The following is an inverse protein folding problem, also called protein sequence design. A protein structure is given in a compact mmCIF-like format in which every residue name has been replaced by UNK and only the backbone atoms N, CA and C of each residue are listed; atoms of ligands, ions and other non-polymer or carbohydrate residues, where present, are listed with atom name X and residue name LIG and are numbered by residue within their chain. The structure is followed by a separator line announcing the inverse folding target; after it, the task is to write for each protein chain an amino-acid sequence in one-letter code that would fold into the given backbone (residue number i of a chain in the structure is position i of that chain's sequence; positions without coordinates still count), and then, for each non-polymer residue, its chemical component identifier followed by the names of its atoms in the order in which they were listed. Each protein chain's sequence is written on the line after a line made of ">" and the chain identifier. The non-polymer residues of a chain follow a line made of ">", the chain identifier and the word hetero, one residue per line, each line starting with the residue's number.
data_IF_407385024602
#
_entry.id   IF_407385024602
#
_cell.length_a   1.000
_cell.length_b   1.000
_cell.length_c   1.000
_cell.angle_alpha   90.00
_cell.angle_beta   90.00
_cell.angle_gamma   90.00
#
_symmetry.space_group_name_H-M   'P 1'
#
loop_
_entity.id
_entity.type
_entity.pdbx_description
1 polymer ?
#
# COMPACT_ATOMS: atom_id res chain seq x y z
N UNK A 1 -25.49 -31.79 12.45
CA UNK A 1 -25.02 -30.50 12.66
C UNK A 1 -23.69 -30.93 11.52
N UNK A 2 -23.50 -30.19 10.88
CA UNK A 2 -21.97 -30.58 10.12
C UNK A 2 -20.92 -29.93 10.60
N UNK A 3 -20.21 -31.14 10.80
CA UNK A 3 -18.95 -30.46 11.44
C UNK A 3 -18.24 -29.27 11.02
N UNK A 4 -17.40 -28.75 11.57
CA UNK A 4 -16.35 -27.27 11.04
C UNK A 4 -15.52 -27.46 10.76
N UNK A 5 -15.07 -27.16 8.86
CA UNK A 5 -14.01 -27.34 8.71
C UNK A 5 -13.45 -26.19 9.24
N UNK A 6 -11.81 -26.90 9.00
CA UNK A 6 -10.81 -26.26 9.73
C UNK A 6 -10.14 -25.30 9.35
N UNK A 7 -10.59 -25.15 7.64
CA UNK A 7 -10.40 -23.64 6.79
C UNK A 7 -11.48 -22.77 7.06
N UNK A 8 -12.60 -23.26 7.58
CA UNK A 8 -13.47 -22.13 7.36
C UNK A 8 -13.04 -20.69 8.18
N UNK A 9 -12.56 -20.91 9.40
CA UNK A 9 -11.85 -19.35 9.56
C UNK A 9 -10.96 -18.44 8.68
N UNK A 10 -10.00 -19.28 7.55
CA UNK A 10 -9.24 -19.03 6.43
C UNK A 10 -10.29 -18.12 5.47
N UNK A 11 -10.93 -19.02 5.14
CA UNK A 11 -12.52 -18.38 4.20
C UNK A 11 -12.95 -16.96 4.64
N UNK A 12 -13.24 -17.18 6.09
CA UNK A 12 -13.95 -15.67 6.42
C UNK A 12 -13.47 -14.66 6.48
N UNK A 13 -11.80 -15.09 6.88
CA UNK A 13 -10.86 -14.42 6.84
C UNK A 13 -10.50 -13.78 5.82
N UNK A 14 -10.59 -14.04 4.51
CA UNK A 14 -9.92 -13.74 3.63
C UNK A 14 -11.50 -12.96 2.77
N UNK A 15 -12.55 -13.26 2.80
CA UNK A 15 -13.92 -12.79 2.22
C UNK A 15 -13.73 -11.39 3.20
N UNK A 16 -13.39 -11.24 4.58
CA UNK A 16 -13.56 -10.19 5.10
C UNK A 16 -12.43 -8.99 4.90
N UNK A 17 -11.27 -9.92 4.70
CA UNK A 17 -9.97 -8.81 4.30
C UNK A 17 -10.25 -7.98 2.57
N UNK A 18 -10.60 -9.22 1.79
CA UNK A 18 -10.86 -8.59 0.78
C UNK A 18 -11.78 -7.50 0.29
N UNK A 19 -12.70 -7.61 0.90
CA UNK A 19 -14.05 -6.84 0.86
C UNK A 19 -13.67 -5.47 1.32
N UNK A 20 -12.43 -5.04 2.71
CA UNK A 20 -11.86 -4.08 2.68
C UNK A 20 -10.94 -3.53 1.77
N UNK A 21 -9.99 -4.23 1.13
CA UNK A 21 -8.98 -3.89 -0.16
C UNK A 21 -9.82 -3.42 -1.07
N UNK A 22 -10.94 -3.92 -1.36
CA UNK A 22 -12.03 -3.28 -2.71
C UNK A 22 -12.18 -1.46 -1.73
N UNK A 23 -12.41 -1.59 -0.70
CA UNK A 23 -13.52 0.08 -0.10
C UNK A 23 -12.06 0.58 -0.33
N UNK A 24 -10.74 0.69 0.63
CA UNK A 24 -9.70 1.63 0.56
C UNK A 24 -9.32 1.87 -1.13
N UNK A 25 -9.23 0.92 -1.56
CA UNK A 25 -8.76 0.72 -3.12
C UNK A 25 -9.61 1.37 -4.19
N UNK A 26 -10.46 1.10 -4.11
CA UNK A 26 -11.46 2.25 -4.55
C UNK A 26 -11.71 3.36 -4.05
N UNK A 27 -11.86 3.77 -2.98
CA UNK A 27 -11.81 4.78 -2.40
C UNK A 27 -9.77 6.12 -3.19
N UNK A 28 -9.28 4.79 -3.21
CA UNK A 28 -7.66 5.69 -3.55
C UNK A 28 -8.14 5.89 -4.83
N UNK A 29 -8.74 5.30 -5.91
CA UNK A 29 -9.02 5.28 -7.36
C UNK A 29 -9.96 6.36 -7.39
N UNK A 30 -10.69 6.42 -6.69
CA UNK A 30 -11.20 7.56 -7.20
C UNK A 30 -10.95 9.52 -6.67
N UNK A 31 -9.86 9.35 -6.29
CA UNK A 31 -8.85 10.73 -5.87
C UNK A 31 -8.05 11.09 -6.53
N UNK A 32 -6.91 9.66 -6.69
CA UNK A 32 -6.33 9.55 -8.16
C UNK A 32 -6.44 10.58 -8.75
N UNK A 33 -5.43 11.60 -9.45
CA UNK A 33 -5.42 12.36 -10.96
C UNK A 33 -4.38 11.56 -11.94
N UNK A 34 -3.77 10.19 -11.48
CA UNK A 34 -3.22 9.90 -12.42
C UNK A 34 -3.99 8.40 -13.17
N UNK A 35 -3.80 8.68 -14.45
CA UNK A 35 -4.67 8.13 -15.28
C UNK A 35 -4.74 6.42 -15.51
N UNK A 36 -2.99 6.24 -15.42
CA UNK A 36 -2.47 4.82 -15.35
C UNK A 36 -2.81 4.05 -13.86
N UNK A 37 -2.46 4.74 -12.66
CA UNK A 37 -2.69 4.15 -11.31
C UNK A 37 -4.05 4.08 -10.92
N UNK A 38 -4.94 4.60 -11.66
CA UNK A 38 -6.68 4.77 -11.29
C UNK A 38 -7.02 3.58 -12.19
N UNK A 39 -6.63 3.04 -13.46
CA UNK A 39 -6.85 1.90 -14.21
C UNK A 39 -6.83 0.89 -12.92
N UNK A 40 -5.22 0.31 -12.89
CA UNK A 40 -4.58 -0.42 -11.85
C UNK A 40 -5.32 -0.54 -10.64
N UNK A 41 -5.50 0.45 -10.08
CA UNK A 41 -6.32 0.51 -9.16
C UNK A 41 -8.12 -0.41 -8.71
N UNK A 42 -8.48 0.41 -10.18
CA UNK A 42 -9.51 -0.09 -10.09
C UNK A 42 -9.74 -1.56 -10.57
N UNK A 43 -9.10 -2.20 -11.64
CA UNK A 43 -8.65 -3.46 -11.83
C UNK A 43 -8.52 -4.50 -10.79
N UNK A 44 -7.56 -4.14 -9.63
CA UNK A 44 -7.24 -4.32 -8.17
C UNK A 44 -8.17 -4.53 -7.82
N UNK A 45 -9.26 -3.16 -7.28
CA UNK A 45 -10.34 -3.90 -6.53
C UNK A 45 -11.54 -3.98 -6.96
N UNK A 46 -11.90 -3.89 -8.03
CA UNK A 46 -12.63 -5.06 -8.97
C UNK A 46 -12.28 -6.82 -8.42
N UNK A 47 -11.30 -7.00 -8.95
CA UNK A 47 -10.89 -8.53 -7.79
C UNK A 47 -10.71 -8.71 -6.75
N UNK A 48 -10.89 -7.69 -5.94
CA UNK A 48 -10.37 -8.14 -4.71
C UNK A 48 -12.70 -7.68 -3.72
N UNK A 49 -12.92 -7.04 -4.71
CA UNK A 49 -14.38 -7.24 -4.31
C UNK A 49 -14.78 -8.76 -5.09
N UNK A 50 -14.38 -9.50 -5.81
CA UNK A 50 -14.97 -9.80 -6.51
C UNK A 50 -14.21 -11.55 -5.63
N UNK A 51 -13.20 -11.37 -5.04
CA UNK A 51 -13.15 -12.66 -4.06
C UNK A 51 -13.85 -12.21 -3.02
N UNK A 52 -13.62 -11.24 -2.15
CA UNK A 52 -14.62 -10.81 -0.97
C UNK A 52 -16.17 -11.79 -0.95
N UNK A 53 -17.05 -11.49 -2.27
CA UNK A 53 -18.02 -12.43 -2.91
C UNK A 53 -18.06 -13.68 -2.63
N UNK A 54 -16.99 -14.20 -3.17
CA UNK A 54 -17.19 -15.49 -4.02
C UNK A 54 -16.37 -16.42 -2.45
N UNK A 55 -15.83 -15.66 -1.44
CA UNK A 55 -15.66 -16.89 0.08
C UNK A 55 -16.70 -16.36 1.10
N UNK A 56 -17.13 -15.33 0.60
CA UNK A 56 -18.85 -15.43 1.60
C UNK A 56 -19.56 -16.42 1.32
N UNK A 57 -20.12 -16.24 -0.50
CA UNK A 57 -20.31 -17.43 -0.99
C UNK A 57 -20.52 -18.47 -0.23
N UNK A 58 -19.06 -18.77 -0.33
CA UNK A 58 -18.65 -20.32 -0.43
C UNK A 58 -18.40 -20.60 1.00
N UNK A 59 -18.64 -19.50 2.55
CA UNK A 59 -18.94 -20.00 3.74
C UNK A 59 -19.89 -20.01 4.40
N UNK A 60 -20.96 -19.53 3.07
CA UNK A 60 -22.54 -19.78 3.04
C UNK A 60 -22.85 -21.65 2.48
N UNK A 61 -22.22 -21.68 1.68
CA UNK A 61 -22.72 -23.36 0.81
C UNK A 61 -22.20 -24.14 2.21
N UNK A 62 -21.11 -24.02 2.81
CA UNK A 62 -20.74 -24.64 4.04
C UNK A 62 -21.48 -24.54 5.14
N UNK A 63 -22.77 -24.26 5.04
CA UNK A 63 -23.82 -24.23 6.06
C UNK A 63 -23.61 -22.86 7.28
N UNK A 64 -22.64 -21.81 7.41
CA UNK A 64 -22.23 -21.25 7.86
C UNK A 64 -22.56 -19.44 7.81
N UNK A 65 -22.45 -18.78 8.41
CA UNK A 65 -22.49 -17.44 8.55
C UNK A 65 -21.30 -16.74 8.61
N UNK A 66 -21.42 -15.94 7.39
CA UNK A 66 -19.88 -14.83 7.55
C UNK A 66 -19.87 -14.26 8.82
N UNK A 67 -18.80 -13.74 9.38
CA UNK A 67 -18.43 -13.22 11.00
C UNK A 67 -17.30 -12.18 10.63
N UNK A 68 -17.79 -10.70 10.57
CA UNK A 68 -16.99 -9.59 10.51
C UNK A 68 -15.81 -10.08 11.85
N UNK A 69 -14.64 -9.53 10.81
CA UNK A 69 -13.52 -9.78 11.98
C UNK A 69 -13.01 -8.19 12.13
N UNK A 70 -12.44 -7.63 13.47
CA UNK A 70 -11.64 -6.91 13.46
C UNK A 70 -10.91 -6.57 12.89
N UNK A 71 -10.46 -5.07 12.08
CA UNK A 71 -9.00 -4.60 11.85
C UNK A 71 -9.01 -3.33 12.49
N UNK A 72 -8.16 -3.07 13.72
CA UNK A 72 -8.15 -2.08 13.67
C UNK A 72 -7.37 -0.48 12.57
N UNK A 73 -6.65 -1.29 11.91
CA UNK A 73 -5.97 -0.36 11.13
C UNK A 73 -7.30 0.15 9.68
N UNK A 74 -8.06 -0.66 9.38
CA UNK A 74 -8.65 -0.13 8.77
C UNK A 74 -9.32 1.33 8.48
N UNK A 75 -9.52 1.85 9.60
CA UNK A 75 -10.01 3.41 9.52
C UNK A 75 -9.11 4.23 8.95
N UNK A 76 -7.76 3.93 9.60
CA UNK A 76 -6.37 4.22 9.39
C UNK A 76 -6.14 4.69 7.47
N UNK A 77 -6.15 3.20 6.98
CA UNK A 77 -6.04 2.82 5.44
C UNK A 77 -7.16 3.28 4.65
N UNK A 78 -8.36 3.84 5.15
CA UNK A 78 -9.66 4.53 4.60
C UNK A 78 -9.13 6.14 4.67
N UNK A 79 -8.49 6.21 5.85
CA UNK A 79 -8.23 8.04 5.40
C UNK A 79 -7.06 8.00 4.60
N UNK A 80 -6.01 7.34 4.84
CA UNK A 80 -4.52 7.69 3.92
C UNK A 80 -5.19 7.27 2.06
N UNK A 81 -5.79 6.27 2.07
CA UNK A 81 -6.59 6.18 0.76
C UNK A 81 -7.01 7.63 0.45
N UNK A 82 -8.22 8.27 0.59
CA UNK A 82 -9.03 9.62 0.88
C UNK A 82 -8.27 10.56 0.77
N UNK A 83 -6.77 10.82 1.72
CA UNK A 83 -6.01 12.00 1.55
C UNK A 83 -5.49 12.17 0.15
N UNK A 84 -4.80 13.93 -0.11
CA UNK A 84 -4.44 14.40 -0.40
C UNK A 84 -2.88 14.12 -1.16
N UNK A 85 -2.50 12.80 0.21
CA UNK A 85 -1.05 12.52 -0.13
C UNK A 85 -0.83 12.47 -1.56
N UNK A 86 0.62 12.12 -1.95
CA UNK A 86 0.99 11.68 -3.27
C UNK A 86 0.23 10.27 -3.33
N UNK A 87 0.38 10.19 -4.59
CA UNK A 87 0.16 7.99 -5.04
C UNK A 87 1.29 6.97 -4.60
N UNK A 88 2.57 7.82 -4.60
CA UNK A 88 3.47 7.11 -4.09
C UNK A 88 3.48 6.89 -2.21
N UNK A 89 3.43 8.20 -1.50
CA UNK A 89 2.95 7.76 0.08
C UNK A 89 2.03 7.13 -0.18
N UNK A 90 0.99 7.13 -0.50
CA UNK A 90 -0.01 6.30 -0.29
C UNK A 90 0.27 4.77 -0.34
N UNK A 91 0.84 4.00 -1.53
CA UNK A 91 1.23 3.15 -1.96
C UNK A 91 2.05 2.58 -0.94
N UNK A 92 3.08 3.07 -0.46
CA UNK A 92 4.05 3.26 0.92
C UNK A 92 3.50 2.78 2.05
N UNK A 93 2.33 4.21 2.19
CA UNK A 93 1.84 3.99 3.79
C UNK A 93 0.71 2.94 3.99
N UNK A 94 0.62 2.34 3.02
CA UNK A 94 -0.55 1.45 2.44
C UNK A 94 -0.01 -0.29 2.49
N UNK A 95 0.88 -0.46 2.55
CA UNK A 95 1.59 -1.74 2.84
C UNK A 95 1.61 -2.50 1.77
N UNK A 96 1.08 -1.54 0.43
CA UNK A 96 0.28 -2.70 -0.91
C UNK A 96 1.70 -3.15 -1.57
N UNK A 97 3.00 -2.97 -0.72
CA UNK A 97 3.64 -3.59 -1.55
C UNK A 97 4.76 -4.50 -0.71
N UNK A 98 4.49 -4.73 0.54
CA UNK A 98 5.12 -5.54 1.08
C UNK A 98 5.54 -7.05 0.77
N UNK A 99 4.46 -7.90 0.16
CA UNK A 99 4.65 -8.89 -0.48
C UNK A 99 5.78 -8.93 -1.81
N UNK A 100 6.72 -8.59 -1.79
CA UNK A 100 7.96 -8.28 -1.97
C UNK A 100 8.68 -9.81 -1.50
N UNK A 101 8.02 -10.65 -2.19
CA UNK A 101 9.01 -11.66 -1.16
C UNK A 101 10.63 -12.25 -2.17
N UNK A 102 11.26 -11.96 -1.42
CA UNK A 102 13.34 -12.10 -1.78
C UNK A 102 12.92 -13.63 -2.69
N UNK A 103 13.94 -13.19 -3.43
CA UNK A 103 13.45 -14.98 -4.25
C UNK A 103 13.52 -16.61 -3.25
N UNK A 104 14.68 -16.34 -2.44
CA UNK A 104 14.47 -17.51 -1.31
C UNK A 104 13.24 -17.66 -0.17
N UNK A 105 12.17 -17.06 -0.14
CA UNK A 105 11.11 -16.95 0.65
C UNK A 105 10.17 -17.54 0.12
N UNK A 106 9.27 -18.47 1.23
CA UNK A 106 8.62 -19.17 1.21
C UNK A 106 7.77 -18.51 0.31
N UNK A 107 6.58 -18.71 -0.08
CA UNK A 107 5.28 -17.72 -0.82
C UNK A 107 4.00 -17.87 0.33
N UNK A 108 3.79 -16.69 0.73
CA UNK A 108 2.84 -16.39 1.80
C UNK A 108 1.81 -17.75 1.56
N UNK A 109 1.18 -18.23 0.29
CA UNK A 109 0.19 -18.67 0.24
C UNK A 109 0.44 -20.64 0.46
N UNK A 110 1.76 -20.46 0.57
CA UNK A 110 2.28 -22.02 0.64
C UNK A 110 1.38 -22.97 1.99
N UNK A 111 1.21 -22.13 2.62
CA UNK A 111 0.00 -22.62 3.93
C UNK A 111 -0.98 -23.07 3.76
N UNK A 112 -1.61 -22.74 2.31
CA UNK A 112 -3.15 -23.00 1.99
C UNK A 112 -2.62 -24.67 1.51
N UNK A 113 -1.98 -25.24 0.74
CA UNK A 113 -1.41 -26.39 0.63
C UNK A 113 -1.29 -27.40 1.59
N UNK A 114 -1.23 -27.15 3.10
CA UNK A 114 -0.96 -27.91 3.84
C UNK A 114 -1.96 -28.80 4.92
N UNK A 115 -3.26 -28.05 4.30
CA UNK A 115 -4.70 -28.75 4.76
C UNK A 115 -5.43 -30.13 3.81
N UNK A 116 -4.89 -30.97 4.05
CA UNK A 116 -5.53 -32.06 3.19
C UNK A 116 -6.86 -32.12 3.41
N UNK A 117 -7.67 -31.94 4.42
CA UNK A 117 -8.85 -31.79 4.83
C UNK A 117 -10.28 -30.30 3.46
N UNK A 118 -9.36 -30.05 2.82
CA UNK A 118 -9.98 -28.93 1.96
C UNK A 118 -10.70 -29.80 0.98
N UNK A 119 -12.22 -29.46 0.65
CA UNK A 119 -12.83 -30.03 -0.62
C UNK A 119 -12.48 -29.52 -2.32
N UNK A 120 -12.90 -30.04 -2.57
CA UNK A 120 -12.24 -29.98 -4.27
C UNK A 120 -13.04 -29.01 -4.95
N UNK A 121 -14.12 -28.42 -4.30
CA UNK A 121 -14.83 -26.79 -4.52
C UNK A 121 -14.29 -25.49 -4.06
N UNK A 122 -13.63 -26.06 -2.54
CA UNK A 122 -12.64 -24.94 -1.53
C UNK A 122 -11.50 -24.56 -2.21
N UNK A 123 -11.12 -26.05 -2.78
CA UNK A 123 -9.86 -25.86 -3.24
C UNK A 123 -9.41 -25.31 -4.99
N UNK A 124 -10.49 -25.50 -5.96
CA UNK A 124 -10.53 -24.80 -6.73
C UNK A 124 -10.48 -23.13 -6.70
N UNK A 125 -11.45 -22.93 -5.81
CA UNK A 125 -11.49 -21.28 -4.89
C UNK A 125 -10.09 -21.01 -4.93
N UNK A 126 -9.72 -21.61 -3.88
CA UNK A 126 -8.41 -21.08 -3.03
C UNK A 126 -7.35 -20.52 -4.53
N UNK A 127 -7.12 -22.02 -5.13
CA UNK A 127 -6.35 -21.86 -6.19
C UNK A 127 -6.44 -20.84 -7.36
N UNK A 128 -7.65 -21.03 -7.83
CA UNK A 128 -8.17 -19.72 -8.57
C UNK A 128 -7.65 -18.35 -7.76
N UNK A 129 -7.58 -17.74 -6.25
CA UNK A 129 -7.28 -16.45 -5.71
C UNK A 129 -6.02 -16.41 -5.48
N UNK A 130 -5.19 -17.41 -5.54
CA UNK A 130 -3.71 -17.46 -5.00
C UNK A 130 -3.06 -17.25 -7.03
N UNK A 131 -3.84 -17.33 -7.41
CA UNK A 131 -2.93 -17.39 -9.11
C UNK A 131 -3.43 -15.69 -8.95
N UNK A 132 -4.67 -15.16 -9.16
CA UNK A 132 -5.38 -13.72 -9.35
C UNK A 132 -4.30 -12.66 -8.35
N UNK A 133 -3.85 -12.98 -6.66
CA UNK A 133 -3.17 -11.98 -6.03
C UNK A 133 -1.69 -12.45 -6.19
N UNK A 134 -1.51 -13.52 -6.84
CA UNK A 134 -0.29 -13.36 -7.58
C UNK A 134 -0.05 -12.25 -8.89
N UNK A 135 -1.01 -12.14 -9.82
CA UNK A 135 -1.10 -11.20 -10.61
C UNK A 135 -1.28 -9.69 -10.08
N UNK A 136 -2.20 -9.46 -8.98
CA UNK A 136 -2.44 -8.56 -8.13
C UNK A 136 -1.08 -7.82 -7.83
N UNK A 137 -0.50 -8.58 -7.35
CA UNK A 137 1.16 -7.85 -6.54
C UNK A 137 1.52 -7.28 -7.71
N UNK A 138 2.19 -8.15 -8.63
CA UNK A 138 2.75 -7.92 -10.40
C UNK A 138 2.16 -6.72 -10.37
N UNK A 139 1.06 -6.06 -10.77
CA UNK A 139 0.29 -4.84 -10.94
C UNK A 139 0.57 -3.85 -10.28
N UNK A 140 0.05 -4.05 -8.86
CA UNK A 140 0.94 -2.82 -7.50
C UNK A 140 2.10 -2.44 -7.68
N UNK A 141 3.23 -3.70 -8.16
CA UNK A 141 4.68 -3.21 -7.95
C UNK A 141 5.12 -2.91 -9.54
N UNK A 142 4.61 -3.00 -10.77
CA UNK A 142 4.99 -2.31 -11.41
C UNK A 142 4.31 -1.12 -11.71
N UNK A 143 2.65 -0.83 -11.02
CA UNK A 143 2.68 0.88 -10.77
C UNK A 143 3.34 1.63 -9.83
N UNK A 144 3.88 1.07 -8.95
CA UNK A 144 5.06 1.72 -7.92
C UNK A 144 6.27 1.58 -8.73
N UNK A 145 6.67 1.44 -9.18
CA UNK A 145 8.19 1.34 -10.10
C UNK A 145 7.65 2.57 -11.21
N UNK A 146 6.92 2.83 -11.46
CA UNK A 146 6.12 3.60 -12.73
C UNK A 146 6.25 4.95 -11.46
N UNK A 147 5.68 5.00 -10.35
CA UNK A 147 5.49 6.11 -10.24
C UNK A 147 6.81 6.56 -8.75
N UNK A 148 7.46 5.36 -8.88
CA UNK A 148 9.06 6.12 -8.24
C UNK A 148 10.04 6.91 -9.58
N UNK A 149 9.61 6.00 -10.57
CA UNK A 149 10.69 6.79 -11.85
C UNK A 149 10.12 7.94 -12.23
N UNK A 150 8.57 8.71 -12.12
CA UNK A 150 8.17 9.88 -12.35
C UNK A 150 8.41 10.74 -11.41
N UNK A 151 8.36 10.15 -10.29
CA UNK A 151 9.28 11.09 -8.97
C UNK A 151 10.63 11.38 -8.71
N UNK A 152 11.35 10.26 -9.95
CA UNK A 152 12.97 10.39 -9.71
C UNK A 152 13.19 11.72 -10.72
N UNK A 153 12.54 11.48 -11.83
CA UNK A 153 12.78 12.16 -13.29
C UNK A 153 12.06 13.58 -13.29
N UNK A 154 10.95 13.54 -12.15
CA UNK A 154 10.49 15.12 -11.43
C UNK A 154 11.41 15.83 -10.47
N UNK A 155 12.62 15.06 -9.63
CA UNK A 155 13.18 15.34 -8.28
C UNK A 155 14.46 15.86 -9.86
N UNK A 156 15.10 15.60 -10.88
CA UNK A 156 16.02 16.19 -11.62
C UNK A 156 15.71 17.16 -12.53
N UNK A 157 14.50 17.67 -12.25
CA UNK A 157 14.09 18.76 -13.45
C UNK A 157 15.15 19.88 -13.07
N UNK A 158 15.68 20.99 -14.17
CA UNK A 158 16.14 22.48 -13.77
C UNK A 158 16.01 23.35 -12.81
N UNK A 159 14.63 22.78 -12.87
CA UNK A 159 13.40 24.45 -12.17
C UNK A 159 13.70 24.11 -11.15
N UNK A 160 13.65 22.44 -10.38
CA UNK A 160 13.79 22.22 -8.95
C UNK A 160 15.27 22.25 -8.71
N UNK A 161 16.30 21.97 -9.66
CA UNK A 161 17.68 21.87 -9.01
C UNK A 161 17.75 23.21 -8.49
N UNK A 162 17.44 24.90 -9.85
CA UNK A 162 18.09 25.90 -9.83
C UNK A 162 16.90 26.68 -8.06
N UNK A 163 15.49 25.62 -7.68
CA UNK A 163 15.15 26.01 -6.47
C UNK A 163 15.69 25.52 -5.12
N UNK A 164 16.50 24.91 -5.48
CA UNK A 164 17.02 24.31 -4.37
C UNK A 164 18.66 24.44 -4.56
N UNK A 165 19.07 24.95 -5.68
CA UNK A 165 20.48 26.08 -5.41
C UNK A 165 20.06 27.41 -4.70
N UNK A 166 18.77 28.03 -5.30
CA UNK A 166 18.57 29.48 -4.21
C UNK A 166 18.22 29.53 -3.03
N UNK A 167 18.12 28.17 -2.48
CA UNK A 167 17.61 27.89 -1.14
C UNK A 167 18.77 28.03 -0.39
N UNK A 168 20.14 27.08 -1.09
CA UNK A 168 21.38 26.51 -0.42
C UNK A 168 21.80 27.89 -0.52
N UNK A 169 22.11 28.82 -1.36
CA UNK A 169 22.33 30.42 -1.43
C UNK A 169 21.82 31.36 -0.26
N UNK A 170 20.81 31.52 0.03
CA UNK A 170 20.02 31.60 0.96
C UNK A 170 20.72 31.65 2.19
N UNK A 171 20.46 30.47 2.19
CA UNK A 171 21.02 29.75 3.81
C UNK A 171 22.50 29.83 3.91
N UNK A 172 23.46 29.95 3.39
CA UNK A 172 24.56 30.48 3.15
C UNK A 172 24.87 31.72 3.23
N UNK A 173 23.82 32.75 2.96
CA UNK A 173 23.92 34.08 3.42
C UNK A 173 23.61 34.18 4.83
N UNK A 174 22.39 33.05 5.57
CA UNK A 174 21.93 33.72 6.72
C UNK A 174 23.25 33.30 8.01
N UNK A 175 24.08 32.19 7.39
CA UNK A 175 24.71 31.01 8.37
C UNK A 175 26.01 32.69 8.19
N UNK A 176 26.55 33.20 6.83
CA UNK A 176 27.56 34.66 7.13
C UNK A 176 26.90 35.31 7.87
N UNK A 177 25.64 36.12 7.69
CA UNK A 177 25.41 37.23 8.66
C UNK A 177 25.57 37.09 10.09
N UNK A 178 24.99 35.62 10.69
CA UNK A 178 25.05 34.84 12.03
C UNK A 178 26.59 35.21 12.30
N UNK A 179 27.85 34.77 11.31
CA UNK A 179 28.78 34.47 11.88
C UNK A 179 29.00 36.10 12.01
N UNK A 180 29.04 37.14 10.75
CA UNK A 180 29.58 38.79 11.12
C UNK A 180 28.95 39.05 12.77
N UNK A 181 27.80 38.83 13.04
CA UNK A 181 27.32 39.16 14.36
C UNK A 181 27.97 38.94 15.15
N UNK A 182 28.48 37.43 15.43
CA UNK A 182 29.09 36.82 16.55
C UNK A 182 30.51 37.33 16.86
N UNK A 183 30.76 37.71 15.76
CA UNK A 183 32.35 37.88 15.43
C UNK A 183 32.34 39.72 16.30
N UNK A 184 31.70 40.28 15.52
CA UNK A 184 31.38 41.80 15.93
C UNK A 184 30.96 41.84 17.37
N UNK A 185 30.23 41.11 18.17
CA UNK A 185 30.06 40.32 20.07
C UNK A 185 31.38 40.10 20.34
N UNK A 186 32.42 39.43 19.57
CA UNK A 186 33.38 38.94 20.47
C UNK A 186 35.09 40.01 20.21
N UNK A 187 34.80 40.69 19.72
CA UNK A 187 35.90 41.49 19.75
C UNK A 187 35.69 42.68 21.63
N UNK A 188 37.10 42.32 21.82
CA UNK A 188 37.23 43.50 23.21
C UNK A 188 36.99 44.96 22.73
N UNK A 189 36.55 45.81 23.74
CA UNK A 189 36.65 46.93 23.45
C UNK A 189 37.83 47.29 23.77
N UNK A 190 38.12 48.60 22.68
CA UNK A 190 39.65 48.98 22.33
C UNK A 190 39.83 49.92 23.83
N UNK A 191 40.80 49.21 24.97
CA UNK A 191 41.95 49.93 26.11
C UNK A 191 41.93 51.37 25.75
N UNK A 192 41.31 52.10 26.62
CA UNK A 192 41.54 53.19 26.64
C UNK A 192 42.87 53.92 27.92
#
# INVERSE_FOLDING_TARGET
>A
MAEKPSYLKLLNGISCAETRAYEYLSAWADVTTDPDVRAVLRTVAAREGEHGMAFAKRVNELGFELRPTDDPKFAERMEIARSDRSDLDKAESLGVLEFATAPDTPDVFDSFFRDHTIDIQTGELLGRYIAEERDTIRLLQGCRAQLASKACDTADSPDRLAALEGKVDAACRAVDELRQIVCAQTMPAPST
#
